data_IF_413715449095
#
_entry.id   IF_413715449095
#
_cell.length_a   1.000
_cell.length_b   1.000
_cell.length_c   1.000
_cell.angle_alpha   90.00
_cell.angle_beta   90.00
_cell.angle_gamma   90.00
#
_symmetry.space_group_name_H-M   'P 1'
#
loop_
_entity.id
_entity.type
_entity.pdbx_description
1 polymer ?
#
# COMPACT_ATOMS: atom_id res chain seq x y z
N UNK A 1 -43.16 62.06 9.12
CA UNK A 1 -44.74 61.89 9.38
C UNK A 1 -45.19 61.20 8.27
N UNK A 2 -46.53 60.06 8.46
CA UNK A 2 -46.87 58.91 7.02
C UNK A 2 -46.03 57.94 7.04
N UNK A 3 -45.66 57.11 7.64
CA UNK A 3 -46.61 55.57 7.44
C UNK A 3 -47.11 55.04 6.50
N UNK A 4 -46.94 54.08 6.21
CA UNK A 4 -47.68 52.82 6.18
C UNK A 4 -46.98 51.77 5.38
N UNK A 5 -46.98 50.82 5.55
CA UNK A 5 -46.75 49.34 5.26
C UNK A 5 -47.66 48.61 4.33
N UNK A 6 -47.55 47.62 3.83
CA UNK A 6 -46.39 46.55 3.53
C UNK A 6 -46.81 45.60 2.11
N UNK A 7 -46.18 45.18 1.00
CA UNK A 7 -46.44 44.07 0.29
C UNK A 7 -45.60 42.89 0.54
N UNK A 8 -47.09 41.96 1.41
CA UNK A 8 -46.69 40.15 0.60
C UNK A 8 -46.20 39.98 -0.52
N UNK A 9 -45.57 38.89 -0.81
CA UNK A 9 -46.04 37.46 -1.21
C UNK A 9 -44.84 36.77 -2.47
N UNK A 10 -44.15 35.72 -2.17
CA UNK A 10 -44.23 34.63 -2.75
C UNK A 10 -44.02 34.39 -4.07
N UNK A 11 -42.61 34.14 -4.41
CA UNK A 11 -42.55 33.52 -5.42
C UNK A 11 -41.42 33.31 -6.11
N UNK A 12 -40.80 32.51 -6.75
CA UNK A 12 -40.69 30.86 -6.77
C UNK A 12 -39.01 30.68 -7.57
N UNK A 13 -38.77 29.11 -7.30
CA UNK A 13 -38.12 28.61 -8.07
C UNK A 13 -36.44 29.24 -8.72
N UNK A 14 -35.54 28.95 -8.35
CA UNK A 14 -34.54 27.80 -8.36
C UNK A 14 -34.78 27.80 -10.17
N UNK A 15 -33.82 27.97 -10.85
CA UNK A 15 -32.78 27.27 -11.89
C UNK A 15 -31.30 28.11 -12.24
N UNK A 16 -30.45 27.36 -11.19
CA UNK A 16 -29.73 27.95 -11.74
C UNK A 16 -28.81 26.98 -12.25
N UNK A 17 -28.49 26.70 -14.10
CA UNK A 17 -27.92 25.38 -14.48
C UNK A 17 -26.56 25.93 -14.47
N UNK A 18 -25.43 24.67 -13.43
CA UNK A 18 -24.31 25.19 -13.86
C UNK A 18 -24.02 23.62 -14.33
N UNK A 19 -23.86 23.01 -15.60
CA UNK A 19 -24.01 22.07 -16.09
C UNK A 19 -22.13 21.95 -16.39
N UNK A 20 -21.54 21.43 -14.89
CA UNK A 20 -20.26 21.01 -15.49
C UNK A 20 -20.26 19.80 -15.87
N UNK A 21 -19.55 19.63 -17.38
CA UNK A 21 -19.16 18.53 -18.17
C UNK A 21 -17.87 18.30 -17.71
N UNK A 22 -17.79 17.13 -16.74
CA UNK A 22 -16.79 16.19 -16.06
C UNK A 22 -17.06 15.14 -17.54
N UNK A 23 -15.85 15.70 -18.37
CA UNK A 23 -15.29 14.69 -19.32
C UNK A 23 -14.88 13.72 -18.55
N UNK A 24 -14.68 11.96 -19.16
CA UNK A 24 -14.12 10.96 -19.08
C UNK A 24 -12.83 11.27 -19.49
N UNK A 25 -11.68 11.70 -17.93
CA UNK A 25 -10.14 11.54 -18.15
C UNK A 25 -10.03 10.37 -18.65
N UNK A 26 -10.10 10.20 -19.70
CA UNK A 26 -9.52 8.75 -20.43
C UNK A 26 -7.55 8.79 -19.91
N UNK A 27 -8.02 7.82 -18.92
CA UNK A 27 -6.30 7.27 -18.08
C UNK A 27 -5.39 6.83 -19.05
N UNK A 28 -5.23 7.29 -20.22
CA UNK A 28 -4.30 6.91 -20.86
C UNK A 28 -2.93 5.55 -19.81
N UNK A 29 -3.44 4.26 -19.66
CA UNK A 29 -2.53 3.87 -19.26
C UNK A 29 -1.07 3.81 -19.48
N UNK A 30 -0.29 4.89 -19.06
CA UNK A 30 1.22 4.76 -19.52
C UNK A 30 1.66 3.18 -19.26
N UNK A 31 2.02 2.47 -20.46
CA UNK A 31 2.78 0.90 -20.36
C UNK A 31 3.34 1.19 -19.13
N UNK A 32 3.53 0.74 -17.86
CA UNK A 32 4.18 -0.35 -16.92
C UNK A 32 5.46 -0.84 -17.70
N UNK A 33 7.03 -0.11 -17.40
CA UNK A 33 7.95 -0.70 -17.81
C UNK A 33 7.86 -2.24 -17.46
N UNK A 34 7.02 -3.16 -17.99
CA UNK A 34 7.19 -4.36 -18.22
C UNK A 34 8.71 -4.70 -18.60
N UNK A 35 9.73 -5.42 -17.30
CA UNK A 35 10.83 -5.36 -18.08
C UNK A 35 10.96 -6.59 -18.74
N UNK A 36 10.41 -6.14 -19.87
CA UNK A 36 10.45 -7.16 -21.58
C UNK A 36 11.84 -6.42 -22.15
N UNK A 37 13.05 -5.96 -21.98
CA UNK A 37 14.25 -6.16 -22.56
C UNK A 37 14.19 -7.30 -22.48
N UNK A 38 14.41 -8.05 -23.79
CA UNK A 38 15.34 -9.55 -23.77
C UNK A 38 16.60 -9.07 -23.62
N UNK A 39 16.82 -8.71 -22.01
CA UNK A 39 18.26 -8.21 -22.08
C UNK A 39 18.97 -9.41 -23.22
N UNK A 40 19.80 -9.36 -23.92
CA UNK A 40 21.01 -10.70 -24.18
C UNK A 40 20.97 -11.87 -23.32
N UNK A 41 20.69 -13.08 -22.89
CA UNK A 41 20.86 -14.15 -22.65
C UNK A 41 21.95 -15.27 -23.66
N UNK A 42 23.16 -15.18 -23.57
CA UNK A 42 23.58 -15.82 -24.49
C UNK A 42 24.09 -17.59 -24.05
N UNK A 43 23.66 -18.01 -22.96
CA UNK A 43 23.97 -18.77 -22.49
C UNK A 43 22.45 -19.87 -21.84
N UNK A 44 21.40 -18.80 -21.60
CA UNK A 44 20.06 -19.33 -21.31
C UNK A 44 19.67 -20.02 -20.40
N UNK A 45 20.07 -19.64 -19.61
CA UNK A 45 20.25 -19.65 -17.69
C UNK A 45 19.29 -18.65 -17.46
N UNK A 46 18.73 -17.78 -17.75
CA UNK A 46 17.64 -16.77 -17.09
C UNK A 46 17.88 -15.17 -16.32
N UNK A 47 20.00 -15.51 -16.40
CA UNK A 47 20.62 -14.34 -15.85
C UNK A 47 21.08 -13.44 -16.70
N UNK A 48 20.78 -12.25 -17.00
CA UNK A 48 21.10 -11.53 -18.45
C UNK A 48 22.74 -11.27 -18.10
N UNK A 49 22.68 -11.11 -19.57
CA UNK A 49 24.75 -11.30 -19.75
C UNK A 49 24.89 -9.96 -19.16
N UNK A 50 24.40 -8.66 -18.88
CA UNK A 50 24.64 -7.77 -18.15
C UNK A 50 24.86 -7.89 -16.95
N UNK A 51 24.07 -8.36 -16.30
CA UNK A 51 24.15 -8.98 -14.69
C UNK A 51 25.52 -10.25 -14.63
N UNK A 52 25.69 -10.96 -15.49
CA UNK A 52 26.59 -11.90 -15.60
C UNK A 52 28.18 -11.31 -15.28
N UNK A 53 28.40 -10.07 -16.34
CA UNK A 53 29.35 -9.05 -16.73
C UNK A 53 29.70 -9.04 -14.87
N UNK A 54 28.85 -8.28 -13.97
CA UNK A 54 28.90 -7.86 -13.11
C UNK A 54 29.26 -8.76 -12.20
N UNK A 55 28.76 -10.18 -12.32
CA UNK A 55 28.91 -11.01 -11.23
C UNK A 55 29.86 -11.59 -11.08
N UNK A 56 30.72 -12.42 -12.14
CA UNK A 56 31.63 -13.46 -12.74
C UNK A 56 32.46 -12.73 -14.02
N UNK A 57 32.09 -11.50 -14.31
CA UNK A 57 33.19 -10.93 -15.86
C UNK A 57 32.88 -11.51 -16.86
N UNK A 58 31.80 -12.78 -16.97
CA UNK A 58 31.81 -13.03 -18.57
C UNK A 58 30.28 -12.91 -18.86
N UNK A 59 29.88 -13.20 -20.08
CA UNK A 59 28.09 -13.27 -20.36
C UNK A 59 27.68 -15.46 -20.46
N UNK A 60 28.23 -16.23 -19.69
CA UNK A 60 28.18 -17.05 -19.79
C UNK A 60 28.12 -17.84 -18.57
N UNK A 61 28.85 -16.97 -17.39
CA UNK A 61 29.51 -17.30 -16.23
C UNK A 61 28.64 -17.56 -14.81
N UNK A 62 27.44 -16.79 -14.76
CA UNK A 62 26.88 -16.77 -13.69
C UNK A 62 26.25 -18.34 -13.29
N UNK A 63 25.99 -18.38 -12.14
CA UNK A 63 24.98 -19.83 -12.09
C UNK A 63 23.95 -19.74 -11.20
N UNK A 64 23.59 -18.31 -10.76
CA UNK A 64 22.60 -18.32 -9.57
C UNK A 64 22.73 -18.42 -8.44
N UNK A 65 23.75 -19.00 -7.65
CA UNK A 65 23.94 -18.64 -5.69
C UNK A 65 25.57 -18.63 -6.11
N UNK A 66 25.76 -17.64 -6.94
CA UNK A 66 27.12 -16.89 -6.05
C UNK A 66 26.81 -15.74 -5.00
N UNK A 67 26.76 -15.55 -3.90
CA UNK A 67 27.22 -14.94 -3.08
C UNK A 67 27.81 -14.61 -2.59
N UNK A 68 28.37 -12.92 -3.16
CA UNK A 68 29.86 -12.66 -2.62
C UNK A 68 30.18 -11.65 -1.17
N UNK A 69 29.17 -11.84 -0.53
CA UNK A 69 29.40 -11.17 0.93
C UNK A 69 29.08 -12.38 2.00
N UNK A 70 28.21 -13.47 1.69
CA UNK A 70 27.67 -14.52 2.57
C UNK A 70 26.15 -14.09 3.24
N UNK A 71 24.94 -13.08 2.77
CA UNK A 71 24.15 -12.79 3.24
C UNK A 71 23.04 -13.33 3.20
N UNK A 72 22.90 -14.54 2.09
CA UNK A 72 22.33 -15.03 1.74
C UNK A 72 21.07 -14.56 0.43
N UNK A 73 21.58 -13.83 0.38
CA UNK A 73 20.89 -12.87 -1.58
C UNK A 73 22.04 -13.13 -2.68
N UNK A 74 21.58 -14.15 -3.45
CA UNK A 74 22.45 -14.49 -4.70
C UNK A 74 22.81 -12.61 -5.46
N UNK A 75 24.25 -13.14 -6.16
CA UNK A 75 24.96 -11.45 -6.54
C UNK A 75 23.85 -11.46 -7.74
N UNK A 76 23.00 -11.87 -8.25
CA UNK A 76 21.84 -12.34 -9.48
C UNK A 76 21.16 -11.69 -9.59
N UNK A 77 20.74 -11.48 -7.73
CA UNK A 77 19.57 -11.14 -7.47
C UNK A 77 19.82 -9.52 -7.42
N UNK A 78 21.09 -9.36 -6.76
CA UNK A 78 21.86 -8.21 -5.95
C UNK A 78 21.72 -7.00 -6.91
N UNK A 79 22.29 -7.36 -8.15
CA UNK A 79 23.05 -6.62 -9.21
C UNK A 79 21.48 -5.86 -9.60
N UNK A 80 20.27 -6.63 -10.36
CA UNK A 80 19.23 -5.86 -11.06
C UNK A 80 18.68 -5.14 -9.36
N UNK A 81 18.55 -5.47 -8.05
CA UNK A 81 18.30 -4.55 -6.85
C UNK A 81 18.97 -3.33 -6.93
N UNK A 82 20.16 -3.25 -6.78
CA UNK A 82 20.73 -2.48 -6.45
C UNK A 82 22.16 -1.80 -7.03
N UNK A 83 22.75 -2.51 -7.43
CA UNK A 83 23.67 -2.04 -8.78
C UNK A 83 24.98 -2.96 -8.99
N UNK A 84 25.11 -4.07 -7.66
CA UNK A 84 26.22 -4.57 -6.89
C UNK A 84 26.24 -5.97 -6.48
N UNK A 85 27.19 -6.43 -6.30
CA UNK A 85 27.34 -7.96 -5.56
C UNK A 85 27.73 -7.74 -4.50
N UNK A 86 26.90 -6.97 -2.95
CA UNK A 86 27.16 -6.79 -2.07
C UNK A 86 26.56 -5.41 -1.36
N UNK A 87 25.18 -5.52 -1.98
CA UNK A 87 24.43 -4.22 -2.22
C UNK A 87 23.05 -4.33 -1.30
N UNK A 88 22.41 -5.64 -1.25
CA UNK A 88 21.69 -6.15 -0.80
C UNK A 88 21.58 -6.27 0.42
N UNK A 89 20.40 -6.86 1.86
CA UNK A 89 20.35 -6.72 2.61
C UNK A 89 18.96 -7.76 3.16
N UNK A 90 18.77 -8.97 3.66
CA UNK A 90 17.52 -9.53 3.71
C UNK A 90 16.89 -9.10 5.03
N UNK A 91 17.80 -8.08 6.13
CA UNK A 91 16.73 -7.32 6.99
C UNK A 91 16.59 -6.24 6.82
N UNK A 92 17.02 -5.44 5.33
CA UNK A 92 16.60 -3.81 4.90
C UNK A 92 14.98 -3.67 5.06
N UNK A 93 14.16 -3.12 5.51
CA UNK A 93 13.14 -2.79 5.11
C UNK A 93 12.97 -1.48 5.81
N UNK A 94 12.56 -0.87 4.76
CA UNK A 94 12.72 0.70 4.72
C UNK A 94 11.64 1.42 5.38
N UNK A 95 10.27 0.68 5.19
CA UNK A 95 8.82 1.26 5.86
C UNK A 95 8.40 0.26 6.82
N UNK A 96 9.36 -0.47 7.22
CA UNK A 96 8.53 -1.94 8.21
C UNK A 96 7.67 -2.64 8.09
N UNK A 97 7.01 -2.42 6.71
CA UNK A 97 5.90 -3.03 5.98
C UNK A 97 5.93 -4.47 6.25
N UNK A 98 7.60 -5.27 6.47
CA UNK A 98 7.92 -6.81 6.27
C UNK A 98 8.07 -7.23 5.07
N UNK A 99 8.33 -6.36 4.13
CA UNK A 99 9.14 -6.91 2.50
C UNK A 99 10.36 -6.32 2.63
N UNK A 100 11.21 -7.25 2.45
CA UNK A 100 12.75 -7.01 2.27
C UNK A 100 12.67 -6.17 0.80
N UNK A 101 13.95 -4.27 1.32
CA UNK A 101 13.94 -3.29 0.00
C UNK A 101 14.35 -3.99 -1.20
N UNK A 102 15.08 -5.23 -1.08
CA UNK A 102 15.95 -6.16 -2.09
C UNK A 102 14.84 -6.42 -3.29
N UNK A 103 13.41 -7.36 -2.55
CA UNK A 103 12.15 -7.80 -3.16
C UNK A 103 11.59 -6.45 -4.11
N UNK A 104 11.02 -5.31 -2.72
CA UNK A 104 10.65 -4.23 -3.51
C UNK A 104 10.82 -3.72 -5.15
N UNK A 105 12.44 -3.24 -4.82
CA UNK A 105 12.98 -2.61 -5.73
C UNK A 105 13.07 -3.58 -7.46
N UNK A 106 12.94 -5.22 -6.95
CA UNK A 106 12.68 -5.95 -8.36
C UNK A 106 10.99 -6.28 -8.42
N UNK A 107 10.60 -5.77 -7.46
CA UNK A 107 9.02 -5.96 -7.89
C UNK A 107 8.08 -4.82 -8.18
N UNK A 108 8.24 -3.42 -7.87
CA UNK A 108 8.41 -2.59 -8.35
C UNK A 108 9.19 -1.17 -8.64
N UNK A 109 9.93 -0.78 -8.24
CA UNK A 109 11.54 -0.32 -8.89
C UNK A 109 11.89 0.95 -6.92
N UNK A 110 11.13 0.64 -6.07
CA UNK A 110 11.73 1.58 -5.26
C UNK A 110 11.86 0.62 -3.85
N UNK A 111 12.18 0.83 -2.49
CA UNK A 111 12.18 0.81 -1.29
C UNK A 111 10.91 0.68 -0.40
N UNK A 112 10.40 1.50 -1.04
CA UNK A 112 8.29 1.53 -0.22
C UNK A 112 7.11 1.21 -1.06
N UNK A 113 7.11 0.33 -1.96
CA UNK A 113 5.97 0.69 -3.27
C UNK A 113 5.52 -0.40 -2.90
N UNK A 114 6.09 -2.15 -2.69
CA UNK A 114 5.01 -3.03 -2.56
C UNK A 114 4.26 -2.65 -1.38
N UNK A 115 3.00 -3.37 -2.01
CA UNK A 115 1.56 -3.72 -1.18
C UNK A 115 1.07 -5.35 -0.88
N UNK A 116 2.29 -5.64 -0.73
CA UNK A 116 2.25 -6.97 -0.80
C UNK A 116 1.09 -8.19 -1.89
N UNK A 117 0.36 -6.90 -2.67
CA UNK A 117 -0.64 -7.29 -3.52
C UNK A 117 -0.65 -7.57 -5.05
N UNK A 118 0.72 -7.50 -5.67
CA UNK A 118 1.31 -7.94 -6.38
C UNK A 118 1.26 -9.10 -6.85
N UNK A 119 0.98 -9.71 -8.26
CA UNK A 119 0.76 -10.99 -8.25
C UNK A 119 0.57 -11.04 -10.12
N UNK A 120 1.75 -11.71 -10.66
CA UNK A 120 2.02 -11.50 -12.05
C UNK A 120 1.01 -12.90 -12.42
N UNK A 121 1.15 -13.61 -12.01
CA UNK A 121 0.98 -14.94 -12.85
C UNK A 121 -0.63 -15.12 -12.23
N UNK A 122 -1.19 -14.96 -11.01
CA UNK A 122 -2.56 -14.87 -10.55
C UNK A 122 -2.85 -16.22 -9.85
N UNK A 123 -1.65 -16.63 -8.87
CA UNK A 123 -1.92 -18.13 -8.32
C UNK A 123 -2.24 -17.70 -7.03
N UNK A 124 -2.12 -16.26 -6.32
CA UNK A 124 -2.49 -15.85 -5.62
C UNK A 124 -1.25 -15.26 -3.83
N UNK A 125 -0.06 -15.48 -4.99
CA UNK A 125 1.07 -15.69 -4.14
C UNK A 125 1.58 -14.44 -4.30
N UNK A 126 2.28 -13.27 -3.73
CA UNK A 126 2.58 -11.93 -3.71
C UNK A 126 3.98 -12.37 -4.63
N UNK A 127 4.07 -11.78 -5.71
CA UNK A 127 5.47 -11.61 -6.38
C UNK A 127 6.85 -11.24 -5.68
N UNK A 128 6.82 -10.71 -4.41
CA UNK A 128 7.66 -10.59 -3.32
C UNK A 128 7.77 -11.73 -3.34
N UNK A 129 6.82 -12.62 -2.54
CA UNK A 129 7.70 -13.73 -1.87
C UNK A 129 8.09 -14.77 -2.88
N UNK A 130 7.69 -14.49 -4.21
CA UNK A 130 8.08 -15.42 -5.31
C UNK A 130 9.75 -14.97 -5.24
N UNK A 131 9.91 -13.84 -5.25
CA UNK A 131 11.17 -13.29 -5.51
C UNK A 131 12.01 -13.92 -4.64
N UNK A 132 11.38 -13.68 -2.95
CA UNK A 132 12.51 -14.75 -2.14
C UNK A 132 12.31 -15.92 -2.77
N UNK A 133 11.61 -16.77 -2.73
CA UNK A 133 11.88 -18.07 -2.79
C UNK A 133 12.77 -18.37 -3.77
N UNK A 134 12.31 -17.85 -5.20
CA UNK A 134 13.12 -18.73 -6.40
C UNK A 134 13.79 -17.51 -7.27
N UNK A 135 13.62 -16.32 -6.72
CA UNK A 135 14.53 -15.01 -7.72
C UNK A 135 13.70 -14.99 -8.64
N UNK A 136 12.02 -15.25 -8.71
CA UNK A 136 11.55 -14.76 -10.15
C UNK A 136 10.09 -14.26 -9.67
N UNK A 137 8.95 -13.64 -10.45
CA UNK A 137 7.67 -13.45 -10.09
C UNK A 137 6.77 -14.31 -10.52
N UNK A 138 6.91 -15.24 -10.92
CA UNK A 138 5.83 -16.79 -11.36
C UNK A 138 6.38 -18.15 -11.04
N UNK A 139 7.10 -17.79 -9.79
CA UNK A 139 7.92 -19.10 -10.06
C UNK A 139 7.81 -19.95 -8.47
N UNK A 140 7.13 -19.52 -7.66
CA UNK A 140 6.21 -20.08 -6.40
C UNK A 140 5.18 -20.92 -6.67
N UNK A 141 4.67 -21.59 -5.98
CA UNK A 141 3.31 -22.06 -6.40
C UNK A 141 2.37 -22.31 -5.32
N UNK A 142 3.05 -22.37 -3.88
CA UNK A 142 3.10 -22.25 -2.67
C UNK A 142 2.69 -24.00 -1.85
N UNK A 143 3.36 -25.05 -2.95
CA UNK A 143 3.89 -25.96 -2.21
C UNK A 143 5.20 -26.06 -1.52
N UNK A 144 5.79 -25.05 -1.85
CA UNK A 144 6.94 -25.07 -1.62
C UNK A 144 7.38 -25.01 0.09
N UNK A 145 7.72 -26.12 1.00
CA UNK A 145 8.20 -26.43 2.69
C UNK A 145 9.34 -27.16 2.62
N UNK A 146 10.28 -26.38 2.43
CA UNK A 146 11.94 -26.38 2.69
C UNK A 146 12.13 -26.74 4.17
N UNK A 147 11.76 -26.65 5.03
CA UNK A 147 11.86 -27.23 6.31
C UNK A 147 11.05 -28.43 6.43
N UNK A 148 9.96 -29.00 5.92
CA UNK A 148 9.28 -29.43 6.02
C UNK A 148 8.64 -29.64 7.17
N UNK A 149 7.80 -28.86 7.89
CA UNK A 149 7.43 -28.56 8.92
C UNK A 149 5.57 -28.22 8.39
N UNK A 150 5.45 -28.41 7.33
CA UNK A 150 3.56 -28.79 7.01
C UNK A 150 3.12 -27.56 6.55
N UNK A 151 3.40 -26.44 6.76
CA UNK A 151 3.37 -24.83 6.47
C UNK A 151 4.18 -24.56 5.00
N UNK A 152 3.56 -24.27 4.32
CA UNK A 152 4.62 -23.58 3.20
C UNK A 152 5.31 -22.13 3.37
N UNK A 153 6.46 -22.09 2.84
CA UNK A 153 7.39 -21.31 3.15
C UNK A 153 6.62 -19.99 2.33
N UNK A 154 5.88 -19.78 1.31
CA UNK A 154 5.01 -18.65 0.50
C UNK A 154 4.25 -18.31 2.04
N UNK A 155 3.58 -19.44 2.67
CA UNK A 155 2.57 -18.81 3.97
C UNK A 155 3.35 -18.07 4.97
N UNK A 156 4.22 -18.69 5.25
CA UNK A 156 5.19 -18.06 6.05
C UNK A 156 5.77 -16.83 6.10
N UNK A 157 6.21 -16.79 4.98
CA UNK A 157 6.46 -15.20 4.32
C UNK A 157 5.62 -14.37 4.49
N UNK A 158 4.42 -14.60 3.58
CA UNK A 158 3.05 -14.05 4.20
C UNK A 158 2.53 -13.38 5.15
N UNK A 159 2.91 -13.89 5.92
CA UNK A 159 2.08 -13.90 7.46
C UNK A 159 3.35 -12.84 8.31
N UNK A 160 4.79 -12.28 7.67
CA UNK A 160 5.64 -11.47 7.53
C UNK A 160 4.81 -10.11 7.59
N UNK A 161 4.38 -9.81 6.84
CA UNK A 161 3.43 -8.38 6.00
C UNK A 161 3.13 -7.73 7.03
N UNK A 162 3.30 -6.81 7.27
CA UNK A 162 2.26 -5.66 8.21
C UNK A 162 1.67 -4.52 7.20
N UNK A 163 0.24 -4.75 7.63
CA UNK A 163 -0.19 -4.14 7.37
C UNK A 163 -0.09 -2.24 7.44
N UNK A 164 0.68 -1.47 6.71
CA UNK A 164 1.17 0.10 7.03
C UNK A 164 -0.09 0.90 6.78
N UNK A 165 -1.15 0.28 6.22
CA UNK A 165 -2.44 1.07 5.66
C UNK A 165 -3.37 1.23 6.61
N UNK A 166 -3.69 0.67 7.65
CA UNK A 166 -5.06 0.17 8.12
C UNK A 166 -5.32 1.07 9.63
N UNK A 167 -4.43 2.29 10.45
CA UNK A 167 -4.57 2.24 11.73
C UNK A 167 -5.55 3.98 12.10
N UNK A 168 -5.76 4.57 10.93
CA UNK A 168 -6.34 5.79 10.89
C UNK A 168 -7.31 5.59 10.74
N UNK A 169 -8.04 5.22 9.62
CA UNK A 169 -9.14 5.66 9.29
C UNK A 169 -10.71 5.80 9.66
N UNK A 170 -10.77 4.09 10.56
CA UNK A 170 -11.74 3.93 11.29
C UNK A 170 -11.74 4.16 12.51
N UNK A 171 -10.29 4.63 13.36
CA UNK A 171 -10.13 5.10 14.57
C UNK A 171 -10.86 6.70 14.01
N UNK A 172 -10.18 7.42 13.72
CA UNK A 172 -10.28 8.34 13.54
C UNK A 172 -11.67 9.21 13.10
N UNK A 173 -12.84 8.08 12.47
CA UNK A 173 -14.13 8.69 12.38
C UNK A 173 -14.98 8.61 13.47
N UNK A 174 -14.32 7.27 13.84
CA UNK A 174 -15.22 6.44 15.43
C UNK A 174 -15.26 6.97 16.46
N UNK A 175 -13.76 7.84 16.78
CA UNK A 175 -13.65 9.10 17.44
C UNK A 175 -14.45 10.45 17.50
N UNK A 176 -14.31 10.66 16.38
CA UNK A 176 -15.23 12.11 15.64
C UNK A 176 -16.76 11.64 16.41
N UNK A 177 -17.28 10.90 15.77
CA UNK A 177 -18.75 9.99 16.14
C UNK A 177 -18.55 10.25 17.85
N UNK A 178 -17.82 9.43 19.10
CA UNK A 178 -18.05 9.43 19.94
C UNK A 178 -17.87 10.99 20.67
N UNK A 179 -16.92 11.79 20.22
CA UNK A 179 -16.81 13.13 20.46
C UNK A 179 -18.20 13.86 20.29
N UNK A 180 -18.94 13.65 18.81
CA UNK A 180 -19.93 14.21 18.80
C UNK A 180 -21.27 14.24 19.63
N UNK A 181 -21.15 12.44 19.77
CA UNK A 181 -22.26 12.00 20.71
C UNK A 181 -22.32 12.84 22.67
N UNK A 182 -20.93 12.83 23.14
CA UNK A 182 -20.66 13.04 24.17
C UNK A 182 -20.54 14.43 24.13
N UNK A 183 -20.47 16.04 23.45
CA UNK A 183 -20.91 16.58 23.25
C UNK A 183 -22.32 17.02 23.63
N UNK A 184 -23.10 16.38 22.59
CA UNK A 184 -24.92 16.23 22.87
C UNK A 184 -25.56 16.06 23.84
N UNK A 185 -24.46 15.04 25.06
CA UNK A 185 -24.55 14.99 25.79
C UNK A 185 -24.88 15.90 27.11
N UNK A 186 -24.00 16.41 26.82
CA UNK A 186 -23.18 17.50 27.88
C UNK A 186 -24.20 18.38 27.42
N UNK A 187 -24.43 19.15 26.22
CA UNK A 187 -25.54 19.94 26.20
C UNK A 187 -26.92 19.49 26.59
N UNK A 188 -27.46 18.23 26.16
CA UNK A 188 -28.97 18.06 26.94
C UNK A 188 -28.67 17.98 28.63
N UNK A 189 -27.50 17.30 28.86
CA UNK A 189 -27.99 17.23 31.03
C UNK A 189 -27.47 18.86 31.27
N UNK A 190 -26.56 20.34 30.27
CA UNK A 190 -26.95 21.20 30.88
C UNK A 190 -28.74 21.67 30.04
N UNK A 191 -29.06 21.65 29.10
CA UNK A 191 -29.99 22.24 29.32
C UNK A 191 -31.09 22.06 30.40
N UNK A 192 -31.12 20.72 30.73
CA UNK A 192 -32.23 19.62 31.63
C UNK A 192 -32.12 20.38 33.20
N UNK A 193 -31.02 20.50 33.20
CA UNK A 193 -29.89 21.31 34.74
C UNK A 193 -30.33 22.56 34.91
N UNK A 194 -30.72 24.07 34.08
CA UNK A 194 -30.91 25.18 33.92
C UNK A 194 -32.45 24.90 33.87
N UNK A 195 -33.24 24.37 33.05
CA UNK A 195 -34.72 23.74 33.01
C UNK A 195 -35.49 23.24 34.62
N UNK A 196 -34.65 22.65 35.07
CA UNK A 196 -34.90 22.53 36.94
C UNK A 196 -34.66 23.91 37.39
N UNK A 197 -33.43 24.41 37.58
CA UNK A 197 -33.48 25.44 37.99
C UNK A 197 -34.54 26.42 38.07
N UNK A 198 -34.87 26.48 36.90
CA UNK A 198 -35.98 28.15 36.95
C UNK A 198 -37.44 27.97 37.07
N UNK A 199 -37.48 26.15 37.11
CA UNK A 199 -38.73 25.62 37.71
C UNK A 199 -39.05 26.20 39.42
N UNK A 200 -37.92 26.02 39.98
CA UNK A 200 -38.17 26.14 41.59
C UNK A 200 -37.54 27.48 41.88
N UNK A 201 -37.95 28.39 40.67
CA UNK A 201 -38.07 29.88 41.61
C UNK A 201 -39.29 30.79 40.98
N UNK A 202 -40.00 29.94 40.36
CA UNK A 202 -41.51 30.04 40.66
C UNK A 202 -42.23 29.78 41.87
N UNK A 203 -42.26 29.58 42.70
CA UNK A 203 -43.04 29.49 44.44
C UNK A 203 -42.21 30.12 45.26
N UNK A 204 -42.09 31.33 45.30
CA UNK A 204 -42.16 32.26 46.40
C UNK A 204 -42.55 33.37 46.41
N UNK A 205 -43.76 33.10 46.81
CA UNK A 205 -44.78 34.56 46.92
C UNK A 205 -44.62 34.69 48.68
#
# INVERSE_FOLDING_TARGET
>A
MRSVTPFRSLSAVTALLVALAVGPVVATAMPSPAHASASADADRDTIPDAVERVVCGSATCATGVEDRDGDGIPDATEVPACGDTTCASPTSDRDDDGIPDYAERLVCGSDTCSNAREDADGDRIGDWVEFVICGTRTCADGTEDYDANGVSDAAELAACVKSVNDLAVTGGVVALWVAVAAAIALAVGVALRTRRRRAGTGTSA
#
